data_IF_184870785692
#
_entry.id   IF_184870785692
#
_cell.length_a   1.000
_cell.length_b   1.000
_cell.length_c   1.000
_cell.angle_alpha   90.00
_cell.angle_beta   90.00
_cell.angle_gamma   90.00
#
_symmetry.space_group_name_H-M   'P 1'
#
loop_
_entity.id
_entity.type
_entity.pdbx_description
1 polymer ?
#
# COMPACT_ATOMS: atom_id res chain seq x y z
N UNK A 1 31.01 -10.61 33.45
CA UNK A 1 31.12 -9.53 32.73
C UNK A 1 29.97 -9.11 32.26
N UNK A 2 29.15 -7.54 33.17
CA UNK A 2 28.37 -7.43 32.37
C UNK A 2 28.46 -6.31 31.01
N UNK A 3 27.12 -6.14 30.72
CA UNK A 3 27.29 -4.75 29.49
C UNK A 3 26.11 -4.27 30.11
N UNK A 4 25.83 -3.49 30.69
CA UNK A 4 24.91 -2.18 31.07
C UNK A 4 24.23 -1.94 29.95
N UNK A 5 23.17 -1.57 29.14
CA UNK A 5 22.98 -0.45 28.39
C UNK A 5 22.21 0.33 29.52
N UNK A 6 22.54 1.41 29.40
CA UNK A 6 22.14 2.49 30.05
C UNK A 6 21.21 3.29 29.20
N UNK A 7 19.91 3.00 29.39
CA UNK A 7 18.97 3.84 28.69
C UNK A 7 19.15 5.52 29.67
N UNK A 8 20.56 6.07 29.20
CA UNK A 8 20.10 7.95 29.02
C UNK A 8 18.96 8.22 28.48
N UNK A 9 18.34 9.30 28.96
CA UNK A 9 16.96 9.94 28.72
C UNK A 9 18.10 11.28 27.60
N UNK A 10 18.67 10.94 26.87
CA UNK A 10 18.09 11.68 25.18
C UNK A 10 17.12 11.62 24.36
N UNK A 11 16.24 12.64 25.42
CA UNK A 11 15.26 12.98 24.42
C UNK A 11 15.84 13.14 23.06
N UNK A 12 15.30 12.78 21.96
CA UNK A 12 16.01 13.28 21.28
C UNK A 12 14.43 14.22 20.54
N UNK A 13 15.21 15.55 20.53
CA UNK A 13 14.00 16.43 20.44
C UNK A 13 13.27 16.22 18.83
N UNK A 14 11.07 16.07 19.69
CA UNK A 14 10.44 15.14 19.22
C UNK A 14 10.31 16.25 17.66
N UNK A 15 10.93 16.31 16.66
CA UNK A 15 10.34 16.63 15.53
C UNK A 15 9.26 17.30 15.60
N UNK A 16 8.62 18.68 15.08
CA UNK A 16 7.63 19.42 16.04
C UNK A 16 6.73 18.03 14.87
N UNK A 17 5.37 17.98 15.61
CA UNK A 17 4.45 16.87 15.08
C UNK A 17 3.86 17.62 13.71
N UNK A 18 4.26 17.07 12.76
CA UNK A 18 3.46 17.57 11.23
C UNK A 18 2.34 18.20 11.83
N UNK A 19 2.17 19.20 11.56
CA UNK A 19 0.56 19.95 11.64
C UNK A 19 0.14 19.31 10.56
N UNK A 20 -1.72 19.09 10.98
CA UNK A 20 -2.49 18.46 9.94
C UNK A 20 -2.31 19.11 8.28
N UNK A 21 -2.36 20.63 8.19
CA UNK A 21 -1.99 21.20 7.03
C UNK A 21 -0.51 20.42 6.43
N UNK A 22 0.45 20.34 7.19
CA UNK A 22 1.92 19.65 6.19
C UNK A 22 1.25 18.51 6.25
N UNK A 23 0.57 17.44 6.57
CA UNK A 23 -0.33 16.28 6.08
C UNK A 23 -1.16 16.34 4.64
N UNK A 24 -2.03 17.34 4.62
CA UNK A 24 -2.64 17.22 3.96
C UNK A 24 -1.93 17.64 2.54
N UNK A 25 -1.09 18.81 2.54
CA UNK A 25 -0.18 19.43 1.28
C UNK A 25 0.49 18.17 0.36
N UNK A 26 1.34 17.18 1.69
CA UNK A 26 1.92 16.22 1.22
C UNK A 26 0.91 15.14 0.39
N UNK A 27 -0.18 14.83 0.45
CA UNK A 27 -1.29 13.86 -0.06
C UNK A 27 -1.73 14.64 -1.61
N UNK A 28 -1.74 16.21 -1.31
CA UNK A 28 -2.22 17.03 -2.61
C UNK A 28 -1.09 16.82 -3.40
N UNK A 29 -0.13 16.46 -2.93
CA UNK A 29 1.73 16.62 -3.99
C UNK A 29 1.66 15.40 -4.66
N UNK A 30 0.95 14.10 -3.94
CA UNK A 30 0.99 13.24 -4.67
C UNK A 30 0.02 12.40 -5.18
N UNK A 31 -0.73 12.87 -5.01
CA UNK A 31 -2.03 12.75 -5.89
C UNK A 31 -1.82 13.57 -7.05
N UNK A 32 -1.41 14.89 -7.34
CA UNK A 32 -0.83 15.36 -8.60
C UNK A 32 0.38 14.94 -9.33
N UNK A 33 1.21 14.35 -8.44
CA UNK A 33 2.27 13.41 -8.89
C UNK A 33 1.98 12.11 -9.87
N UNK A 34 0.56 11.60 -9.11
CA UNK A 34 0.30 10.31 -9.78
C UNK A 34 -0.65 10.48 -11.20
N UNK A 35 -0.78 12.13 -11.30
CA UNK A 35 -1.68 12.32 -12.32
C UNK A 35 -1.06 13.11 -13.21
N UNK A 36 0.63 13.24 -13.33
CA UNK A 36 1.40 13.98 -14.04
C UNK A 36 2.37 13.35 -14.22
N UNK A 37 3.05 11.75 -14.11
CA UNK A 37 3.48 10.67 -15.09
C UNK A 37 3.66 11.34 -16.41
N UNK A 38 4.82 10.83 -16.97
CA UNK A 38 4.46 11.39 -18.78
C UNK A 38 4.06 9.60 -19.08
N UNK A 39 3.45 10.29 -20.09
CA UNK A 39 2.14 8.69 -20.91
C UNK A 39 3.79 7.62 -21.59
N UNK A 40 4.44 6.87 -20.75
CA UNK A 40 5.13 5.71 -21.35
C UNK A 40 3.94 4.83 -21.48
N UNK A 41 3.39 4.04 -22.39
CA UNK A 41 2.19 3.63 -23.13
C UNK A 41 2.14 2.24 -21.93
N UNK A 42 1.92 2.53 -20.95
CA UNK A 42 1.05 1.93 -19.55
C UNK A 42 -0.19 2.39 -19.85
N UNK A 43 -1.27 1.17 -19.54
CA UNK A 43 -2.75 1.41 -19.62
C UNK A 43 -3.01 2.16 -18.07
N UNK A 44 -3.63 3.23 -18.30
CA UNK A 44 -4.02 3.38 -17.16
C UNK A 44 -4.80 3.18 -16.57
N UNK A 45 -4.05 2.49 -15.20
CA UNK A 45 -4.45 1.74 -14.01
C UNK A 45 -6.08 2.61 -13.85
N UNK A 46 -7.14 1.90 -13.75
CA UNK A 46 -8.64 1.77 -13.30
C UNK A 46 -8.75 1.19 -11.96
N UNK A 47 -9.01 2.07 -10.97
CA UNK A 47 -9.62 1.67 -9.65
C UNK A 47 -10.82 0.65 -9.95
N UNK A 48 -10.56 -0.35 -9.06
CA UNK A 48 -11.73 -1.80 -9.31
C UNK A 48 -12.48 -1.72 -7.58
N UNK A 49 -13.17 -1.46 -7.27
CA UNK A 49 -13.88 -1.64 -6.12
C UNK A 49 -15.22 -2.83 -6.13
N UNK A 50 -14.69 -3.36 -5.20
CA UNK A 50 -15.56 -4.59 -5.23
C UNK A 50 -15.89 -5.09 -3.60
N UNK A 51 -17.15 -5.24 -3.06
CA UNK A 51 -17.59 -5.91 -2.01
C UNK A 51 -17.62 -7.33 -2.14
N UNK A 52 -16.81 -7.92 -0.90
CA UNK A 52 -16.49 -9.37 -0.66
C UNK A 52 -17.49 -9.81 0.68
N UNK A 53 -18.16 -10.89 0.99
CA UNK A 53 -17.97 -11.75 2.01
C UNK A 53 -16.90 -11.47 3.18
N UNK A 54 -17.01 -11.63 4.48
CA UNK A 54 -16.17 -11.16 5.13
C UNK A 54 -15.43 -12.83 5.07
N UNK A 55 -15.77 -13.40 5.23
CA UNK A 55 -15.23 -14.73 4.82
C UNK A 55 -14.33 -15.33 3.86
N UNK A 56 -14.76 -15.14 2.73
CA UNK A 56 -14.11 -15.16 1.49
C UNK A 56 -12.91 -14.46 1.40
N UNK A 57 -13.49 -12.84 1.86
CA UNK A 57 -12.26 -11.86 2.08
C UNK A 57 -10.75 -12.71 2.97
N UNK A 58 -11.35 -13.32 4.41
CA UNK A 58 -10.27 -13.91 4.63
C UNK A 58 -9.43 -14.78 4.49
N UNK A 59 -10.08 -15.70 3.81
CA UNK A 59 -9.48 -17.44 2.86
C UNK A 59 -8.52 -16.67 1.91
N UNK A 60 -9.21 -16.06 0.96
CA UNK A 60 -8.30 -15.14 -0.42
C UNK A 60 -7.28 -14.31 0.47
N UNK A 61 -7.01 -13.89 1.36
CA UNK A 61 -6.11 -13.22 1.87
C UNK A 61 -5.17 -14.09 2.29
N UNK A 62 -5.44 -14.95 3.40
CA UNK A 62 -4.39 -15.90 3.79
C UNK A 62 -4.11 -16.76 3.04
N UNK A 63 -4.25 -17.05 1.63
CA UNK A 63 -4.17 -17.53 0.54
C UNK A 63 -3.16 -16.87 -0.15
N UNK A 64 -3.14 -15.73 -0.68
CA UNK A 64 -2.32 -14.90 -0.53
C UNK A 64 -0.89 -14.93 -0.50
N UNK A 65 -1.25 -14.12 1.18
CA UNK A 65 0.07 -14.35 2.33
C UNK A 65 0.57 -15.72 2.40
N UNK A 66 0.22 -16.46 2.17
CA UNK A 66 0.93 -18.43 1.90
C UNK A 66 1.73 -18.34 0.84
N UNK A 67 1.08 -17.84 -0.37
CA UNK A 67 1.28 -17.35 -1.91
C UNK A 67 2.97 -16.25 -1.69
N UNK A 68 3.24 -15.49 -1.17
CA UNK A 68 3.65 -14.28 -1.12
C UNK A 68 3.41 -13.23 -2.01
N UNK A 69 2.12 -13.35 -2.32
CA UNK A 69 1.40 -12.45 -3.38
C UNK A 69 0.67 -11.26 -2.65
N UNK A 70 0.66 -10.29 -3.61
CA UNK A 70 -0.15 -9.33 -2.90
C UNK A 70 -1.50 -9.71 -3.78
N UNK A 71 -2.42 -9.38 -3.21
CA UNK A 71 -4.27 -9.66 -3.69
C UNK A 71 -3.96 -8.56 -4.77
N UNK A 72 -3.71 -7.71 -4.85
CA UNK A 72 -4.07 -6.73 -5.90
C UNK A 72 -3.70 -7.30 -7.15
N UNK A 73 -2.35 -7.85 -6.93
CA UNK A 73 -1.87 -8.84 -8.56
C UNK A 73 -2.48 -10.29 -9.03
N UNK A 74 -2.93 -10.95 -7.45
CA UNK A 74 -3.70 -12.19 -7.68
C UNK A 74 -4.86 -12.08 -8.23
N UNK A 75 -5.65 -10.72 -7.88
CA UNK A 75 -6.98 -10.02 -8.71
C UNK A 75 -6.57 -10.07 -10.24
N UNK A 76 -6.00 -9.44 -10.51
CA UNK A 76 -5.08 -9.00 -11.93
C UNK A 76 -4.60 -10.10 -12.81
N UNK A 77 -4.43 -11.04 -12.21
CA UNK A 77 -3.77 -12.42 -13.38
C UNK A 77 -5.03 -13.01 -12.91
N UNK A 78 -6.19 -13.25 -12.16
CA UNK A 78 -7.47 -13.90 -12.13
C UNK A 78 -7.90 -12.92 -13.71
N UNK A 79 -8.18 -12.08 -13.53
CA UNK A 79 -8.90 -11.47 -14.64
C UNK A 79 -8.35 -11.72 -15.84
N UNK A 80 -6.88 -11.19 -16.57
CA UNK A 80 -6.24 -11.88 -17.60
C UNK A 80 -6.40 -13.10 -17.90
N UNK A 81 -6.70 -13.87 -16.51
CA UNK A 81 -6.86 -15.79 -17.16
C UNK A 81 -7.81 -15.97 -17.38
N UNK A 82 -9.00 -14.88 -16.73
CA UNK A 82 -10.71 -15.49 -17.96
C UNK A 82 -10.76 -14.65 -19.14
N UNK A 83 -10.20 -13.48 -19.63
CA UNK A 83 -10.37 -12.32 -20.67
C UNK A 83 -9.64 -13.50 -21.39
N UNK A 84 -8.35 -14.26 -21.12
CA UNK A 84 -7.22 -14.75 -22.28
C UNK A 84 -8.04 -16.18 -22.50
N UNK A 85 -9.15 -16.76 -21.89
CA UNK A 85 -9.74 -18.11 -21.98
C UNK A 85 -11.05 -17.52 -23.21
N UNK A 86 -11.24 -16.46 -23.11
CA UNK A 86 -12.02 -16.26 -23.73
C UNK A 86 -12.35 -16.07 -25.69
#
# INVERSE_FOLDING_TARGET
MAKRVGLTAKTVERAPAKTADEWIAGVGERAAALESAPAAIEEKLKRLTIDIPESLHKEFKATCAARGVNMAEAVRALIEGDLKMK
#
